data_IF_910731527016
#
_entry.id   IF_910731527016
#
_cell.length_a   1.000
_cell.length_b   1.000
_cell.length_c   1.000
_cell.angle_alpha   90.00
_cell.angle_beta   90.00
_cell.angle_gamma   90.00
#
_symmetry.space_group_name_H-M   'P 1'
#
loop_
_entity.id
_entity.type
_entity.pdbx_description
1 polymer ?
#
# COMPACT_ATOMS: atom_id res chain seq x y z
N UNK A 1 3.08 4.46 -15.25
CA UNK A 1 3.27 4.05 -13.88
C UNK A 1 3.32 2.92 -13.71
N UNK A 2 4.98 2.06 -13.54
CA UNK A 2 5.11 0.91 -13.07
C UNK A 2 4.53 0.27 -11.90
N UNK A 3 3.23 -0.13 -12.28
CA UNK A 3 2.63 -1.25 -11.05
C UNK A 3 3.30 -1.75 -10.24
N UNK A 4 4.35 -2.93 -10.87
CA UNK A 4 4.79 -3.56 -10.24
C UNK A 4 5.85 -3.13 -9.10
N UNK A 5 6.54 -1.94 -9.61
CA UNK A 5 7.63 -0.97 -9.15
C UNK A 5 6.57 -0.35 -7.44
N UNK A 6 5.97 0.47 -8.05
CA UNK A 6 5.03 0.52 -7.10
C UNK A 6 4.46 -0.59 -5.71
N UNK A 7 3.56 -1.43 -6.26
CA UNK A 7 3.53 -2.66 -5.55
C UNK A 7 4.96 -3.07 -4.10
N UNK A 8 5.74 -3.66 -5.02
CA UNK A 8 7.18 -3.48 -4.48
C UNK A 8 7.96 -2.52 -3.43
N UNK A 9 7.44 -1.25 -3.61
CA UNK A 9 7.38 -0.17 -2.34
C UNK A 9 6.68 0.04 -1.61
N UNK A 10 5.32 -0.72 -1.69
CA UNK A 10 4.68 -0.59 -0.76
C UNK A 10 4.66 -1.73 0.06
N UNK A 11 5.06 -3.18 -0.35
CA UNK A 11 5.33 -4.13 0.38
C UNK A 11 6.65 -3.79 1.52
N UNK A 12 7.80 -3.06 0.97
CA UNK A 12 8.77 -2.66 1.86
C UNK A 12 8.38 -1.60 2.78
N UNK A 13 7.78 -0.57 2.45
CA UNK A 13 7.29 0.11 3.64
C UNK A 13 6.35 -0.80 4.44
N UNK A 14 5.22 -1.27 4.19
CA UNK A 14 4.47 -2.01 4.93
C UNK A 14 5.47 -3.04 6.24
N UNK A 15 6.90 -4.21 5.09
CA UNK A 15 7.66 -4.91 6.01
C UNK A 15 8.19 -3.66 7.11
N UNK A 16 8.84 -2.39 6.55
CA UNK A 16 9.99 -1.71 7.54
C UNK A 16 8.71 -1.73 8.98
N UNK A 17 7.59 -1.69 8.89
CA UNK A 17 6.65 -1.28 9.75
C UNK A 17 6.31 -2.59 10.35
N UNK A 18 6.70 -3.48 10.11
CA UNK A 18 6.48 -4.90 10.83
C UNK A 18 4.83 -5.24 10.50
N UNK A 19 4.61 -4.51 9.66
CA UNK A 19 2.49 -5.13 10.02
C UNK A 19 2.50 -6.21 8.43
N UNK A 20 1.65 -7.44 8.85
CA UNK A 20 0.98 -7.98 7.59
C UNK A 20 0.39 -7.35 7.02
N UNK A 21 -0.25 -7.84 5.79
CA UNK A 21 -0.93 -7.86 5.40
C UNK A 21 -2.51 -7.13 5.28
N UNK A 22 -2.55 -7.82 6.50
CA UNK A 22 -3.88 -8.13 6.94
C UNK A 22 -4.42 -6.61 7.90
N UNK A 23 -2.90 -6.62 8.89
CA UNK A 23 -2.83 -5.70 9.29
C UNK A 23 -2.48 -3.65 8.95
N UNK A 24 -2.40 -4.05 7.63
CA UNK A 24 -2.17 -2.86 7.37
C UNK A 24 -3.72 -2.46 6.50
N UNK A 25 -4.43 -3.46 6.03
CA UNK A 25 -5.73 -3.42 5.36
C UNK A 25 -6.88 -3.32 6.13
N UNK A 26 -6.15 -3.52 7.24
CA UNK A 26 -7.23 -3.24 8.82
C UNK A 26 -7.19 -1.85 9.15
N UNK A 27 -6.11 -1.07 8.96
CA UNK A 27 -5.69 0.36 8.82
C UNK A 27 -6.27 1.20 7.97
N UNK A 28 -6.23 0.66 6.65
CA UNK A 28 -6.93 1.31 5.46
C UNK A 28 -8.33 0.81 5.05
N UNK A 29 -8.83 -0.11 5.90
CA UNK A 29 -10.58 -0.22 6.02
C UNK A 29 -10.53 -1.01 4.50
N UNK A 30 -9.80 -1.78 4.03
CA UNK A 30 -9.96 -2.34 3.15
C UNK A 30 -9.54 -3.97 3.39
N UNK A 31 -9.49 -5.28 2.27
CA UNK A 31 -9.47 -6.18 2.41
C UNK A 31 -7.60 -6.69 2.41
N UNK A 32 -7.22 -8.17 3.14
CA UNK A 32 -5.76 -8.13 3.00
C UNK A 32 -5.72 -8.94 1.46
N UNK A 33 -6.51 -9.15 0.85
CA UNK A 33 -6.53 -9.72 -0.47
C UNK A 33 -5.93 -8.07 -1.68
N UNK A 34 -6.48 -7.33 -0.90
CA UNK A 34 -6.87 -5.58 -1.98
C UNK A 34 -5.47 -5.22 -1.77
N UNK A 35 -4.67 -5.60 -0.65
CA UNK A 35 -3.43 -4.83 -0.13
C UNK A 35 -2.22 -5.81 -1.16
N UNK A 36 -2.95 -7.34 -0.74
CA UNK A 36 -1.87 -8.33 -1.66
C UNK A 36 -2.12 -8.20 -3.37
N UNK A 37 -2.72 -7.51 -4.06
CA UNK A 37 -2.85 -7.21 -5.52
C UNK A 37 -1.75 -5.83 -5.48
N UNK A 38 -2.29 -5.03 -4.81
CA UNK A 38 -1.09 -3.77 -4.68
C UNK A 38 -0.16 -3.94 -5.02
N UNK A 39 0.86 -4.89 -3.92
CA UNK A 39 1.93 -5.30 -3.43
C UNK A 39 2.87 -6.14 -4.82
N UNK A 40 1.79 -6.75 -5.37
CA UNK A 40 1.85 -7.84 -6.73
C UNK A 40 1.74 -6.69 -8.04
N UNK A 41 1.11 -5.85 -8.07
CA UNK A 41 1.28 -4.94 -8.93
C UNK A 41 -0.04 -5.25 -9.71
N UNK A 42 -1.37 -6.06 -9.63
CA UNK A 42 -2.00 -5.97 -10.18
C UNK A 42 -3.48 -5.66 -10.03
N UNK A 43 -3.16 -4.41 -9.17
CA UNK A 43 -4.49 -3.64 -9.57
C UNK A 43 -3.43 -2.46 -8.93
N UNK A 44 -3.99 -0.98 -8.83
CA UNK A 44 -3.89 0.14 -7.70
C UNK A 44 -4.59 0.56 -6.83
N UNK A 45 -4.09 1.35 -5.58
CA UNK A 45 -5.05 1.62 -4.86
C UNK A 45 -5.61 3.21 -5.80
N UNK A 46 -6.93 3.14 -5.39
CA UNK A 46 -7.24 4.49 -5.42
C UNK A 46 -6.86 6.11 -4.97
N UNK A 47 -7.18 7.38 -5.08
CA UNK A 47 -6.76 8.33 -5.11
C UNK A 47 -6.95 8.83 -3.35
N UNK A 48 -7.98 8.32 -2.59
CA UNK A 48 -8.17 8.54 -1.77
C UNK A 48 -7.15 8.09 -0.50
N UNK A 49 -7.08 6.60 -1.20
CA UNK A 49 -6.00 5.58 -0.56
C UNK A 49 -4.60 5.64 -0.54
N UNK A 50 -4.39 6.19 -1.68
CA UNK A 50 -2.80 6.65 -2.10
C UNK A 50 -2.57 8.04 -0.91
N UNK A 51 -3.61 8.74 -0.49
CA UNK A 51 -3.31 10.00 0.11
C UNK A 51 -2.98 9.58 1.48
N UNK A 52 -4.08 8.37 2.27
CA UNK A 52 -4.04 7.73 3.25
C UNK A 52 -3.04 7.01 3.61
N UNK A 53 -2.37 6.64 2.47
CA UNK A 53 -1.03 5.80 2.22
C UNK A 53 0.34 6.88 2.26
N UNK A 54 0.32 7.75 1.76
CA UNK A 54 1.31 8.82 1.69
C UNK A 54 1.34 9.67 3.41
N UNK A 55 0.18 10.02 3.91
CA UNK A 55 -0.36 10.43 5.26
C UNK A 55 0.73 9.23 6.50
N UNK A 56 0.48 7.82 6.24
CA UNK A 56 0.51 6.79 7.16
C UNK A 56 2.17 6.64 7.34
N UNK A 57 2.88 6.63 5.96
CA UNK A 57 4.29 6.91 5.56
C UNK A 57 5.11 7.94 6.12
N UNK A 58 4.48 9.47 6.23
CA UNK A 58 4.82 10.40 5.81
C UNK A 58 6.29 10.75 4.62
N UNK A 59 5.35 10.35 3.39
CA UNK A 59 5.84 10.29 2.25
C UNK A 59 5.08 11.48 1.30
N UNK A 60 6.25 12.15 0.46
CA UNK A 60 5.32 13.06 -0.46
C UNK A 60 5.18 12.30 -2.10
N UNK A 61 4.18 12.68 -2.24
CA UNK A 61 2.82 12.35 -3.70
C UNK A 61 3.81 13.42 -4.61
N UNK A 62 4.67 14.41 -4.30
CA UNK A 62 5.15 15.41 -5.67
C UNK A 62 5.93 14.81 -6.87
#
# INVERSE_FOLDING_TARGET
MDQKRIGSFLRELRTEKGLTQEQLAEKLNVSGRTVSRWENGNNMPDLSIIVELADFYDIDIR
#
